data_IF_940998182837
#
_entry.id   IF_940998182837
#
_cell.length_a   1.000
_cell.length_b   1.000
_cell.length_c   1.000
_cell.angle_alpha   90.00
_cell.angle_beta   90.00
_cell.angle_gamma   90.00
#
_symmetry.space_group_name_H-M   'P 1'
#
loop_
_entity.id
_entity.type
_entity.pdbx_description
1 polymer ?
#
# COMPACT_ATOMS: atom_id res chain seq x y z
N UNK A 1 -11.99 -6.39 43.52
CA UNK A 1 -11.89 -5.78 42.24
C UNK A 1 -11.27 -6.55 41.37
N UNK A 2 -12.02 -7.12 40.64
CA UNK A 2 -11.74 -8.10 38.96
C UNK A 2 -10.70 -7.13 38.43
N UNK A 3 -9.78 -7.64 38.66
CA UNK A 3 -8.72 -7.15 36.79
C UNK A 3 -8.87 -7.75 35.72
N UNK A 4 -9.70 -6.57 34.64
CA UNK A 4 -9.87 -6.91 33.87
C UNK A 4 -8.46 -7.44 33.15
N UNK A 5 -8.44 -8.83 32.98
CA UNK A 5 -7.04 -9.60 31.94
C UNK A 5 -7.59 -8.83 30.65
N UNK A 6 -6.37 -8.19 30.06
CA UNK A 6 -6.08 -7.20 28.40
C UNK A 6 -5.97 -8.65 27.46
N UNK A 7 -7.20 -8.87 26.67
CA UNK A 7 -6.68 -10.30 25.77
C UNK A 7 -5.38 -10.02 25.73
N UNK A 8 -5.04 -11.21 25.55
CA UNK A 8 -3.60 -11.38 25.20
C UNK A 8 -4.01 -11.94 23.93
N UNK A 9 -3.93 -10.76 22.41
CA UNK A 9 -3.61 -10.82 21.22
C UNK A 9 -2.78 -11.92 20.53
N UNK A 10 -2.70 -13.34 20.18
CA UNK A 10 -1.62 -13.55 19.78
C UNK A 10 -1.13 -13.38 19.08
N UNK A 11 0.35 -14.18 18.53
CA UNK A 11 1.39 -13.74 17.65
C UNK A 11 0.88 -13.80 16.32
N UNK A 12 0.24 -14.82 16.08
CA UNK A 12 -0.64 -15.42 14.95
C UNK A 12 -1.70 -14.24 14.37
N UNK A 13 -2.39 -13.99 15.76
CA UNK A 13 -3.42 -13.05 15.23
C UNK A 13 -2.83 -11.90 14.85
N UNK A 14 -1.91 -11.19 15.78
CA UNK A 14 -1.44 -10.16 15.21
C UNK A 14 -0.43 -10.24 13.48
N UNK A 15 0.09 -11.35 13.10
CA UNK A 15 0.13 -11.77 12.11
C UNK A 15 -0.11 -11.58 10.85
N UNK A 16 -1.68 -12.30 11.14
CA UNK A 16 -2.14 -11.92 9.78
C UNK A 16 -2.99 -10.81 10.12
N UNK A 17 -3.05 -9.90 10.54
CA UNK A 17 -3.48 -8.56 10.91
C UNK A 17 -2.66 -7.56 10.05
N UNK A 18 -1.31 -7.95 10.22
CA UNK A 18 -0.15 -7.17 9.23
C UNK A 18 -0.50 -7.57 7.91
N UNK A 19 -0.34 -9.23 7.56
CA UNK A 19 -0.97 -9.44 5.94
C UNK A 19 -1.90 -8.72 5.67
N UNK A 20 -3.14 -9.04 6.39
CA UNK A 20 -4.24 -8.27 5.60
C UNK A 20 -4.05 -6.94 5.85
N UNK A 21 -3.61 -5.93 6.10
CA UNK A 21 -2.77 -4.66 5.49
C UNK A 21 -1.95 -4.86 4.48
N UNK A 22 -0.98 -5.71 4.03
CA UNK A 22 -0.15 -5.55 2.90
C UNK A 22 -1.10 -5.91 1.55
N UNK A 23 -2.07 -7.11 2.10
CA UNK A 23 -2.93 -7.28 0.79
C UNK A 23 -3.35 -5.98 0.21
N UNK A 24 -4.49 -4.93 1.42
CA UNK A 24 -5.30 -3.96 1.38
C UNK A 24 -4.51 -3.20 0.02
N UNK A 25 -3.04 -2.86 0.74
CA UNK A 25 -2.24 -1.50 0.23
C UNK A 25 -2.03 -2.37 -1.00
N UNK A 26 -1.60 -3.56 -1.43
CA UNK A 26 -1.11 -4.34 -2.71
C UNK A 26 -2.78 -3.32 -3.78
N UNK A 27 -3.86 -4.07 -3.04
CA UNK A 27 -4.90 -3.95 -3.87
C UNK A 27 -5.17 -2.47 -4.52
N UNK A 28 -4.92 -1.32 -3.67
CA UNK A 28 -5.07 -0.28 -3.53
C UNK A 28 -4.01 0.38 -4.45
N UNK A 29 -2.82 -0.41 -4.48
CA UNK A 29 -1.54 0.35 -5.19
C UNK A 29 -2.59 -0.47 -6.69
N UNK A 30 -3.15 -1.55 -7.26
CA UNK A 30 -3.36 -1.87 -8.56
C UNK A 30 -4.53 -1.32 -8.75
N UNK A 31 -5.41 -0.85 -8.19
CA UNK A 31 -6.60 -0.29 -8.51
C UNK A 31 -5.74 1.18 -9.15
N UNK A 32 -4.74 2.05 -8.05
CA UNK A 32 -4.01 3.37 -9.13
C UNK A 32 -3.61 2.86 -10.66
N UNK A 33 -2.60 2.01 -10.56
CA UNK A 33 -1.52 1.58 -11.67
C UNK A 33 -2.45 1.07 -12.39
N UNK A 34 -3.94 0.71 -12.73
CA UNK A 34 -4.50 0.40 -13.85
C UNK A 34 -5.47 2.04 -14.44
N UNK A 35 -5.47 2.86 -13.50
CA UNK A 35 -5.87 4.44 -13.55
C UNK A 35 -4.53 4.99 -14.33
N UNK A 36 -3.12 4.95 -14.00
CA UNK A 36 -2.17 5.59 -14.57
C UNK A 36 -2.10 4.79 -15.79
N UNK A 37 -2.56 3.51 -16.06
CA UNK A 37 -2.16 3.35 -17.47
C UNK A 37 -3.19 3.25 -18.48
N UNK A 38 -4.43 4.30 -18.13
CA UNK A 38 -5.66 4.63 -18.80
C UNK A 38 -5.33 6.11 -19.33
N UNK A 39 -4.44 6.90 -18.10
CA UNK A 39 -3.55 8.02 -18.65
C UNK A 39 -2.84 8.23 -19.36
N UNK A 40 -2.48 7.30 -19.88
CA UNK A 40 -1.53 7.21 -20.99
C UNK A 40 -2.21 8.34 -22.39
N UNK A 41 -3.02 8.96 -22.30
CA UNK A 41 -3.44 10.26 -23.26
C UNK A 41 -3.41 11.54 -22.60
N UNK A 42 -3.32 11.41 -21.21
CA UNK A 42 -3.40 12.96 -21.01
C UNK A 42 -2.28 13.90 -21.51
N UNK A 43 -2.38 15.35 -21.42
CA UNK A 43 -1.45 16.22 -21.95
C UNK A 43 -0.11 16.46 -21.53
N UNK A 44 1.08 16.38 -22.04
CA UNK A 44 2.27 16.60 -22.18
C UNK A 44 2.89 16.58 -21.08
N UNK A 45 2.61 17.93 -19.87
CA UNK A 45 3.10 18.56 -18.98
C UNK A 45 3.32 17.69 -17.99
N UNK A 46 2.54 16.67 -17.73
CA UNK A 46 2.44 15.31 -16.52
C UNK A 46 2.68 14.00 -17.22
N UNK A 47 3.25 13.76 -17.95
CA UNK A 47 3.57 12.23 -18.47
C UNK A 47 4.86 11.66 -17.78
N UNK A 48 5.79 12.63 -17.69
CA UNK A 48 7.12 12.20 -16.96
C UNK A 48 6.70 11.81 -15.39
N UNK A 49 5.62 12.21 -14.69
CA UNK A 49 5.24 11.97 -13.40
C UNK A 49 4.67 10.89 -13.50
N UNK A 50 3.34 11.08 -14.86
CA UNK A 50 2.90 9.92 -14.34
C UNK A 50 3.60 8.38 -14.80
N UNK A 51 4.46 8.46 -15.97
CA UNK A 51 5.62 7.24 -15.79
C UNK A 51 6.53 6.89 -14.53
N UNK A 52 6.98 8.08 -14.26
CA UNK A 52 7.48 7.67 -12.66
C UNK A 52 6.75 7.04 -11.49
N UNK A 53 5.44 7.27 -11.65
CA UNK A 53 4.45 6.57 -10.72
C UNK A 53 4.45 5.58 -10.86
N UNK A 54 3.75 5.04 -11.96
CA UNK A 54 3.94 3.95 -12.58
C UNK A 54 4.89 2.89 -12.19
N UNK A 55 5.93 3.16 -12.63
CA UNK A 55 7.52 2.26 -12.14
C UNK A 55 7.68 2.36 -10.51
N UNK A 56 7.22 3.12 -9.86
CA UNK A 56 7.25 3.09 -8.54
C UNK A 56 5.83 2.39 -7.96
N UNK A 57 4.68 2.09 -8.91
CA UNK A 57 3.56 1.41 -7.97
C UNK A 57 3.53 0.44 -8.29
N UNK A 58 3.95 -0.56 -9.68
CA UNK A 58 4.84 -1.37 -10.14
C UNK A 58 5.52 -2.40 -8.88
N UNK A 59 7.02 -1.70 -8.58
CA UNK A 59 7.94 -2.00 -7.83
C UNK A 59 7.18 -2.35 -6.67
N UNK A 60 6.45 -1.44 -6.07
CA UNK A 60 5.41 -1.55 -4.68
C UNK A 60 4.98 -2.83 -4.68
N UNK A 61 4.08 -3.20 -5.85
CA UNK A 61 3.43 -4.14 -5.88
C UNK A 61 3.98 -5.67 -6.15
N UNK A 62 5.39 -5.40 -6.73
CA UNK A 62 6.39 -6.49 -6.90
C UNK A 62 6.81 -6.97 -5.19
N UNK A 63 7.35 -6.12 -4.73
CA UNK A 63 7.79 -6.06 -3.70
C UNK A 63 6.81 -6.68 -2.48
N UNK A 64 6.02 -5.96 -2.36
CA UNK A 64 4.64 -7.01 -1.45
C UNK A 64 3.97 -8.07 -1.92
N UNK A 65 3.80 -8.93 -3.33
CA UNK A 65 3.69 -9.87 -3.61
C UNK A 65 4.95 -10.72 -3.44
N UNK A 66 6.41 -10.55 -3.46
CA UNK A 66 7.23 -11.33 -2.81
C UNK A 66 7.68 -11.67 -1.70
N UNK A 67 7.05 -10.44 -0.58
CA UNK A 67 6.88 -10.83 0.83
C UNK A 67 5.47 -11.50 1.38
N UNK A 68 4.43 -11.48 0.30
CA UNK A 68 3.29 -12.16 0.73
C UNK A 68 3.66 -13.91 0.35
N UNK A 69 4.19 -14.04 -0.54
CA UNK A 69 4.41 -15.21 -1.05
C UNK A 69 5.45 -16.05 -0.13
N UNK A 70 6.45 -15.78 0.40
CA UNK A 70 7.86 -15.94 1.42
C UNK A 70 7.26 -16.80 2.62
N UNK A 71 8.14 -17.56 3.47
CA UNK A 71 8.02 -17.96 4.86
C UNK A 71 8.54 -16.82 5.33
N UNK A 72 7.86 -15.72 5.93
CA UNK A 72 8.37 -14.32 6.26
C UNK A 72 7.98 -14.67 7.76
N UNK A 73 9.07 -13.98 8.60
CA UNK A 73 8.04 -14.33 9.93
C UNK A 73 7.39 -12.90 10.27
N UNK A 74 6.53 -12.88 11.63
CA UNK A 74 6.28 -11.80 11.89
C UNK A 74 7.20 -10.69 12.13
N UNK A 75 8.40 -10.77 12.76
CA UNK A 75 9.59 -9.72 12.84
C UNK A 75 9.56 -9.14 11.77
N UNK A 76 9.98 -9.95 10.64
CA UNK A 76 10.04 -9.54 9.32
C UNK A 76 8.82 -8.66 8.54
N UNK A 77 8.12 -8.91 8.48
CA UNK A 77 6.77 -8.87 7.91
C UNK A 77 6.15 -7.61 8.55
N UNK A 78 6.83 -7.10 9.73
CA UNK A 78 6.85 -5.76 10.13
C UNK A 78 7.94 -5.02 10.17
N UNK A 79 9.11 -5.00 10.03
CA UNK A 79 9.66 -4.34 9.36
C UNK A 79 9.37 -3.94 7.87
N UNK A 80 9.26 -4.70 7.32
CA UNK A 80 8.96 -4.37 6.12
C UNK A 80 7.72 -3.56 5.68
N UNK A 81 6.63 -3.72 6.95
CA UNK A 81 5.35 -3.04 7.03
C UNK A 81 6.30 -1.55 7.12
N UNK A 82 6.97 -1.29 8.20
CA UNK A 82 7.42 0.13 8.18
C UNK A 82 7.87 1.25 7.14
N UNK A 83 8.74 0.09 6.46
CA UNK A 83 9.20 0.89 4.99
C UNK A 83 8.52 0.76 3.96
N UNK A 84 7.43 0.07 3.66
CA UNK A 84 6.50 -0.43 3.06
C UNK A 84 5.26 1.24 3.24
N UNK A 85 5.28 1.31 4.50
CA UNK A 85 4.03 2.41 5.44
C UNK A 85 4.71 4.15 5.08
N UNK A 86 6.45 3.86 5.09
CA UNK A 86 7.32 5.07 4.94
C UNK A 86 7.33 5.18 3.53
N UNK A 87 7.35 4.63 2.97
CA UNK A 87 7.77 5.02 1.25
C UNK A 87 5.89 5.14 0.58
N UNK A 88 4.98 4.24 1.29
CA UNK A 88 3.66 4.75 0.77
C UNK A 88 3.21 6.26 1.34
N UNK A 89 3.42 6.27 2.36
CA UNK A 89 3.13 7.79 2.92
C UNK A 89 3.93 9.07 2.31
N UNK A 90 5.57 8.87 1.70
CA UNK A 90 6.17 9.68 1.00
C UNK A 90 5.21 9.99 -0.29
N UNK A 91 5.08 8.53 -0.91
CA UNK A 91 4.50 8.62 -2.42
C UNK A 91 2.53 9.35 -1.84
N UNK A 92 2.04 8.99 -0.92
CA UNK A 92 0.72 9.44 -0.40
C UNK A 92 0.53 11.10 -0.84
N UNK A 93 1.70 11.50 -0.17
CA UNK A 93 1.73 12.71 -0.24
C UNK A 93 1.58 13.54 -2.14
N UNK A 94 2.43 12.74 -2.80
CA UNK A 94 2.50 12.97 -4.50
C UNK A 94 1.79 12.35 -5.19
N UNK A 95 0.81 10.89 -4.84
CA UNK A 95 0.15 10.27 -5.38
C UNK A 95 -1.55 11.01 -4.25
N UNK A 96 -1.71 11.85 -3.76
CA UNK A 96 -3.28 12.32 -3.25
C UNK A 96 -3.65 13.61 -4.10
N UNK A 97 -2.60 14.35 -4.52
CA UNK A 97 -3.31 14.92 -5.85
C UNK A 97 -3.55 14.19 -7.22
N UNK A 98 -2.72 13.72 -7.66
CA UNK A 98 -3.49 12.57 -8.90
C UNK A 98 -4.56 11.79 -7.96
N UNK A 99 -4.71 11.48 -7.07
CA UNK A 99 -5.85 10.59 -6.43
C UNK A 99 -6.96 11.46 -6.30
N UNK A 100 -6.57 12.82 -5.58
CA UNK A 100 -8.02 13.49 -5.65
C UNK A 100 -8.51 14.44 -7.23
N UNK A 101 -7.61 14.67 -7.78
CA UNK A 101 -7.86 14.74 -9.61
C UNK A 101 -8.83 13.90 -10.25
N UNK A 102 -8.78 12.41 -9.50
CA UNK A 102 -8.90 11.11 -9.70
C UNK A 102 -10.61 10.63 -9.70
N UNK A 103 -10.49 10.26 -8.08
CA UNK A 103 -11.94 9.90 -7.88
C UNK A 103 -12.22 10.80 -6.51
N UNK A 104 -12.70 11.85 -5.93
CA UNK A 104 -13.20 12.73 -5.17
C UNK A 104 -13.99 12.12 -4.51
N UNK A 105 -14.61 10.61 -4.39
CA UNK A 105 -15.10 10.12 -3.81
C UNK A 105 -14.82 8.80 -3.82
N UNK A 106 -13.83 8.14 -3.96
CA UNK A 106 -13.16 6.83 -3.90
C UNK A 106 -12.70 7.09 -2.14
N UNK A 107 -12.92 6.59 -1.34
CA UNK A 107 -12.17 6.40 -0.01
C UNK A 107 -11.64 5.24 -0.14
N UNK A 108 -10.11 5.24 -0.06
CA UNK A 108 -9.08 4.31 0.12
C UNK A 108 -9.14 3.85 1.17
N UNK A 109 -8.82 2.58 1.22
CA UNK A 109 -9.12 1.80 2.73
C UNK A 109 -7.96 1.70 3.00
N UNK A 110 -7.29 1.92 4.50
CA UNK A 110 -6.00 2.59 5.01
C UNK A 110 -5.65 1.39 5.74
#
# INVERSE_FOLDING_TARGET
MTMMETPQISSAVKFEFVKYKFISLRDNLKVLLNYLEQLGTHPEAKMDNYNIMKIKTNFFIDEIDYHLRGDVTYEQLKEYFVDYAKFYHRSRAELSEVLQEVSPSYQFVW
#
